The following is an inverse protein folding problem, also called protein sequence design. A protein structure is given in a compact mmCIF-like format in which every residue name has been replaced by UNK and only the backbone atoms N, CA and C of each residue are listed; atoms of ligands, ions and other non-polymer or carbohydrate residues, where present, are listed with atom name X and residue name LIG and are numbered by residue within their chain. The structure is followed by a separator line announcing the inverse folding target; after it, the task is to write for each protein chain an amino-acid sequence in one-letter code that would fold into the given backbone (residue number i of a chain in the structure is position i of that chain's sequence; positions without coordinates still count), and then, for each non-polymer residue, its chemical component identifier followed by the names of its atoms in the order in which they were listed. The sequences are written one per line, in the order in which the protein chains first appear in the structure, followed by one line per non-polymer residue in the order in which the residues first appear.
data_IF_256891688942
#
_entry.id   IF_256891688942
#
_cell.length_a   1.000
_cell.length_b   1.000
_cell.length_c   1.000
_cell.angle_alpha   90.00
_cell.angle_beta   90.00
_cell.angle_gamma   90.00
#
_symmetry.space_group_name_H-M   'P 1'
#
loop_
_entity.id
_entity.type
_entity.pdbx_description
1 polymer ?
#
# COMPACT_ATOMS: atom_id res chain seq x y z
N UNK A 1 -24.87 26.90 -4.13
CA UNK A 1 -25.21 26.70 -5.53
C UNK A 1 -24.53 25.91 -6.14
N UNK A 2 -24.28 25.06 -6.29
CA UNK A 2 -23.54 24.13 -7.36
C UNK A 2 -23.95 23.99 -8.90
N UNK A 3 -22.41 24.92 -9.58
CA UNK A 3 -22.89 25.22 -10.99
C UNK A 3 -22.58 23.94 -12.11
N UNK A 4 -23.76 23.43 -12.11
CA UNK A 4 -24.11 22.06 -12.99
C UNK A 4 -23.01 22.54 -14.29
N UNK A 5 -22.52 22.43 -14.34
CA UNK A 5 -21.25 22.90 -15.89
C UNK A 5 -19.94 22.81 -15.77
N UNK A 6 -19.83 21.76 -14.57
CA UNK A 6 -18.38 21.00 -14.09
C UNK A 6 -18.09 19.73 -14.75
N UNK A 7 -16.87 19.44 -15.24
CA UNK A 7 -16.73 17.97 -15.14
C UNK A 7 -16.74 17.19 -13.38
N UNK A 8 -17.87 16.39 -12.81
CA UNK A 8 -17.88 15.90 -12.03
C UNK A 8 -16.51 15.30 -11.45
N UNK A 9 -15.28 15.38 -12.01
CA UNK A 9 -14.28 14.95 -11.25
C UNK A 9 -13.67 16.54 -11.00
N UNK A 10 -13.62 17.01 -11.44
CA UNK A 10 -12.83 18.62 -11.12
C UNK A 10 -14.03 19.09 -10.03
N UNK A 11 -14.86 19.20 -9.86
CA UNK A 11 -15.73 19.46 -8.93
C UNK A 11 -15.72 18.48 -7.70
N UNK A 12 -15.39 17.38 -7.91
CA UNK A 12 -15.09 16.33 -6.68
C UNK A 12 -13.82 16.87 -5.74
N UNK A 13 -12.78 17.49 -6.89
CA UNK A 13 -11.22 17.43 -6.75
C UNK A 13 -11.43 18.59 -5.25
N UNK A 14 -12.11 19.75 -5.95
CA UNK A 14 -12.32 21.14 -5.44
C UNK A 14 -12.94 20.95 -4.19
N UNK A 15 -14.26 20.44 -4.26
CA UNK A 15 -15.37 19.94 -2.48
C UNK A 15 -14.21 19.41 -1.91
N UNK A 16 -13.24 18.09 -2.44
CA UNK A 16 -12.14 17.67 -1.95
C UNK A 16 -11.07 18.62 -0.95
N UNK A 17 -10.63 19.34 -1.79
CA UNK A 17 -9.13 20.29 -1.51
C UNK A 17 -9.97 20.99 -0.35
N UNK A 18 -11.00 21.88 -0.54
CA UNK A 18 -11.64 22.32 1.00
C UNK A 18 -12.13 22.03 1.81
N UNK A 19 -12.39 20.37 1.85
CA UNK A 19 -13.25 19.37 2.80
C UNK A 19 -11.32 19.13 3.45
N UNK A 20 -10.57 18.58 3.01
CA UNK A 20 -9.23 18.45 3.49
C UNK A 20 -8.75 19.72 3.96
N UNK A 21 -8.72 20.85 3.75
CA UNK A 21 -8.30 22.24 4.67
C UNK A 21 -9.27 22.38 5.81
N UNK A 22 -10.47 22.04 5.91
CA UNK A 22 -11.42 22.37 6.96
C UNK A 22 -11.16 21.32 7.61
N UNK A 23 -10.85 19.99 7.51
CA UNK A 23 -10.33 18.90 8.26
C UNK A 23 -9.10 18.77 9.10
N UNK A 24 -7.73 19.57 8.15
CA UNK A 24 -6.45 20.06 8.36
C UNK A 24 -6.20 21.06 9.65
N UNK A 25 -7.80 21.80 9.45
CA UNK A 25 -7.66 22.87 10.37
C UNK A 25 -7.97 22.42 11.96
N UNK A 26 -9.30 21.19 11.52
CA UNK A 26 -10.11 20.68 12.89
C UNK A 26 -8.57 20.40 13.77
N UNK A 27 -8.71 20.77 15.33
CA UNK A 27 -7.39 20.31 16.30
C UNK A 27 -7.91 18.65 16.40
N UNK A 28 -8.78 18.20 16.12
CA UNK A 28 -9.35 16.77 16.49
C UNK A 28 -8.61 15.68 15.31
N UNK A 29 -8.05 15.91 15.06
CA UNK A 29 -7.30 14.97 13.82
C UNK A 29 -6.02 15.08 14.39
N UNK A 30 -5.29 13.20 14.66
CA UNK A 30 -4.00 12.99 14.45
C UNK A 30 -3.18 13.32 13.35
N UNK A 31 -1.96 13.66 13.53
CA UNK A 31 -1.07 13.49 12.37
C UNK A 31 -0.82 12.23 11.11
N UNK A 32 -1.27 11.26 11.91
CA UNK A 32 -1.95 9.54 10.89
C UNK A 32 -2.54 9.91 10.21
N UNK A 33 -3.97 10.03 10.98
CA UNK A 33 -5.33 10.35 10.56
C UNK A 33 -5.32 11.45 9.17
N UNK A 34 -4.83 12.97 9.11
CA UNK A 34 -3.81 13.40 8.44
C UNK A 34 -3.61 12.50 6.87
N UNK A 35 -2.32 12.03 7.47
CA UNK A 35 -1.74 11.32 6.51
C UNK A 35 -2.36 10.13 5.52
N UNK A 36 -3.37 9.65 5.95
CA UNK A 36 -4.51 8.75 5.09
C UNK A 36 -5.74 9.23 4.44
N UNK A 37 -6.43 10.76 4.92
CA UNK A 37 -7.23 12.00 4.00
C UNK A 37 -6.06 12.22 2.80
N UNK A 38 -4.89 12.45 3.14
CA UNK A 38 -3.67 13.04 1.78
C UNK A 38 -3.93 11.46 1.06
N UNK A 39 -4.01 10.23 1.02
CA UNK A 39 -3.87 9.65 0.09
C UNK A 39 -5.18 8.96 -0.43
N UNK A 40 -6.35 9.70 -1.10
CA UNK A 40 -7.59 9.81 -1.27
C UNK A 40 -7.61 10.74 -2.23
N UNK A 41 -8.24 9.59 -3.56
CA UNK A 41 -8.23 10.68 -4.48
C UNK A 41 -9.81 10.42 -5.13
N UNK A 42 -10.35 11.98 -5.18
CA UNK A 42 -11.26 12.19 -5.40
C UNK A 42 -11.90 11.50 -7.03
N UNK A 43 -12.57 10.90 -7.36
CA UNK A 43 -13.22 10.06 -8.77
C UNK A 43 -14.04 11.01 -9.31
N UNK A 44 -15.14 11.45 -8.27
CA UNK A 44 -16.44 12.35 -9.09
C UNK A 44 -17.33 12.40 -8.11
N UNK A 45 -18.45 13.61 -8.11
CA UNK A 45 -19.52 13.84 -7.79
C UNK A 45 -20.93 13.43 -8.26
N UNK A 46 -21.36 12.69 -7.89
CA UNK A 46 -23.24 11.97 -8.03
C UNK A 46 -24.36 12.71 -7.56
N UNK A 47 -24.68 13.56 -7.84
CA UNK A 47 -25.88 13.86 -6.93
C UNK A 47 -25.57 14.81 -5.53
N UNK A 48 -25.78 14.06 -4.75
CA UNK A 48 -25.61 13.73 -3.17
C UNK A 48 -24.06 13.20 -2.63
N UNK A 49 -23.91 12.47 -3.30
CA UNK A 49 -22.82 11.52 -3.43
C UNK A 49 -21.14 11.67 -4.03
N UNK A 50 -20.15 11.72 -3.23
CA UNK A 50 -18.32 11.78 -3.60
C UNK A 50 -18.18 10.71 -3.59
N UNK A 51 -17.96 10.48 -4.84
CA UNK A 51 -17.00 8.79 -4.73
C UNK A 51 -15.25 9.63 -4.30
N UNK A 52 -14.98 8.52 -3.39
CA UNK A 52 -13.58 8.66 -2.95
C UNK A 52 -12.70 7.50 -3.20
N UNK A 53 -11.45 7.50 -3.84
CA UNK A 53 -10.66 6.20 -4.46
C UNK A 53 -10.07 6.55 -3.10
N UNK A 54 -9.28 5.22 -2.70
CA UNK A 54 -8.46 4.63 -1.12
C UNK A 54 -7.79 3.39 -1.90
N UNK A 55 -6.20 3.73 -1.74
CA UNK A 55 -5.22 3.07 -1.96
C UNK A 55 -5.78 1.14 -1.20
N UNK A 56 -5.81 1.25 -0.22
CA UNK A 56 -5.83 -0.03 0.69
C UNK A 56 -7.30 0.04 1.26
N UNK A 57 -7.35 -1.04 1.91
CA UNK A 57 -8.51 -1.46 2.71
C UNK A 57 -8.81 -0.84 4.09
N UNK A 58 -7.45 -0.94 4.81
CA UNK A 58 -7.18 -0.83 5.84
C UNK A 58 -7.19 0.76 6.55
N UNK A 59 -7.07 1.72 5.40
CA UNK A 59 -7.30 3.16 5.14
C UNK A 59 -8.55 3.24 5.21
N UNK A 60 -9.37 2.48 4.03
CA UNK A 60 -10.99 2.47 4.09
C UNK A 60 -11.43 2.66 5.47
N UNK A 61 -11.16 1.44 5.99
CA UNK A 61 -11.91 1.16 7.59
C UNK A 61 -10.95 2.42 8.39
N UNK A 62 -10.22 2.54 8.33
CA UNK A 62 -10.08 3.45 9.40
C UNK A 62 -10.47 4.69 8.74
N UNK A 63 -10.87 5.20 8.04
CA UNK A 63 -11.54 6.60 7.35
C UNK A 63 -13.51 6.44 7.52
N UNK A 64 -13.61 5.02 7.70
CA UNK A 64 -15.77 4.84 7.64
C UNK A 64 -15.72 4.60 9.37
N UNK A 65 -14.39 4.27 10.19
CA UNK A 65 -14.84 3.96 11.49
C UNK A 65 -14.43 5.23 12.60
N UNK A 66 -13.12 5.87 12.21
CA UNK A 66 -12.70 6.86 12.84
C UNK A 66 -13.40 8.19 12.82
N UNK A 67 -12.76 8.59 11.28
CA UNK A 67 -13.15 9.96 10.91
C UNK A 67 -14.37 9.97 9.93
N UNK A 68 -15.50 9.12 9.51
CA UNK A 68 -16.48 8.62 9.51
C UNK A 68 -17.28 10.74 9.55
N UNK A 69 -17.44 10.82 10.79
CA UNK A 69 -18.28 12.03 11.32
C UNK A 69 -17.77 13.13 10.99
N UNK A 70 -16.15 13.45 11.39
CA UNK A 70 -15.32 14.49 10.91
C UNK A 70 -15.34 14.99 9.21
N UNK A 71 -16.11 13.89 8.70
CA UNK A 71 -15.77 13.86 7.03
C UNK A 71 -16.73 14.28 6.49
N UNK A 72 -18.03 13.75 7.42
CA UNK A 72 -19.42 14.74 7.18
C UNK A 72 -19.72 16.11 7.53
N UNK A 73 -19.18 15.86 8.54
CA UNK A 73 -19.68 17.12 9.10
C UNK A 73 -18.63 18.23 8.23
N UNK A 74 -17.14 17.43 7.95
CA UNK A 74 -16.49 18.63 6.69
C UNK A 74 -17.53 18.99 5.39
N UNK A 75 -17.70 17.71 4.73
CA UNK A 75 -18.28 18.02 3.68
C UNK A 75 -19.46 18.52 3.70
N UNK A 76 -20.56 18.90 4.92
CA UNK A 76 -21.41 19.44 5.24
C UNK A 76 -21.14 21.14 5.26
N UNK A 77 -19.91 21.30 6.44
CA UNK A 77 -19.69 22.72 6.10
C UNK A 77 -19.15 23.57 4.60
N UNK A 78 -18.28 22.32 4.05
CA UNK A 78 -17.99 22.66 2.70
C UNK A 78 -19.24 23.08 1.52
N UNK A 79 -20.11 21.93 1.14
CA UNK A 79 -21.08 22.19 0.49
C UNK A 79 -22.48 22.84 0.84
N UNK A 80 -22.59 22.92 2.13
CA UNK A 80 -23.88 22.91 3.14
C UNK A 80 -24.92 21.89 2.55
N UNK A 81 -24.80 20.93 1.73
CA UNK A 81 -25.43 19.95 1.85
C UNK A 81 -25.39 18.83 2.47
N UNK A 82 -26.18 17.79 2.68
CA UNK A 82 -25.32 16.56 3.28
C UNK A 82 -25.19 15.72 1.90
N UNK A 83 -23.79 15.55 2.09
CA UNK A 83 -23.19 14.57 1.55
C UNK A 83 -22.83 13.26 1.80
N UNK A 84 -22.73 12.24 1.48
CA UNK A 84 -22.54 11.37 1.43
C UNK A 84 -21.48 10.41 1.05
N UNK A 85 -20.19 10.60 1.38
CA UNK A 85 -18.65 9.86 0.71
C UNK A 85 -19.36 8.61 0.39
N UNK A 86 -18.72 8.05 -0.61
CA UNK A 86 -18.49 6.42 -0.90
C UNK A 86 -17.14 6.31 -1.49
N UNK A 87 -16.90 5.37 -0.78
CA UNK A 87 -15.53 4.83 -1.26
C UNK A 87 -15.45 3.45 -2.29
N UNK A 88 -14.33 3.52 -2.71
CA UNK A 88 -13.87 2.88 -3.59
C UNK A 88 -12.49 2.95 -3.25
N UNK A 89 -12.57 1.26 -3.16
CA UNK A 89 -11.36 0.84 -3.07
C UNK A 89 -10.00 0.29 -4.62
N UNK A 90 -9.29 1.00 -4.84
CA UNK A 90 -8.34 1.33 -6.14
C UNK A 90 -6.87 0.53 -5.34
N UNK A 91 -6.39 -0.75 -5.65
CA UNK A 91 -5.32 -0.94 -5.23
C UNK A 91 -4.62 -0.37 -6.02
N UNK A 92 -3.69 0.91 -5.87
CA UNK A 92 -2.45 1.02 -6.16
C UNK A 92 -1.62 0.21 -6.97
N UNK A 93 -1.94 -0.01 -8.63
CA UNK A 93 -1.27 -0.91 -9.23
C UNK A 93 -0.19 -0.02 -9.56
N UNK A 94 0.59 -0.64 -8.63
CA UNK A 94 2.40 0.11 -8.86
C UNK A 94 2.29 -0.37 -10.50
N UNK A 95 2.53 -0.01 -11.54
CA UNK A 95 2.94 0.28 -12.68
C UNK A 95 3.81 -1.42 -12.95
N UNK A 96 3.31 -2.43 -12.91
CA UNK A 96 3.99 -3.22 -12.99
C UNK A 96 5.11 -3.11 -14.46
N UNK A 97 6.26 -3.04 -14.05
CA UNK A 97 7.46 -2.55 -14.96
C UNK A 97 6.98 -3.67 -16.22
N UNK A 98 6.83 -3.56 -17.01
CA UNK A 98 6.03 -3.99 -18.15
C UNK A 98 7.89 -4.66 -19.12
N UNK A 99 8.42 -4.13 -18.48
CA UNK A 99 9.87 -4.27 -18.83
C UNK A 99 10.87 -5.23 -18.03
N UNK A 100 10.05 -6.16 -17.21
CA UNK A 100 10.36 -7.22 -16.59
C UNK A 100 9.94 -8.90 -17.39
N UNK A 101 8.97 -8.75 -18.28
CA UNK A 101 8.04 -9.57 -18.90
C UNK A 101 9.26 -9.94 -19.82
N UNK A 102 8.74 -8.36 -20.52
CA UNK A 102 9.98 -8.83 -21.70
C UNK A 102 11.10 -9.01 -21.74
N UNK A 103 11.67 -8.22 -20.45
CA UNK A 103 13.56 -8.57 -20.60
C UNK A 103 13.72 -9.98 -20.35
N UNK A 104 12.71 -11.09 -19.62
CA UNK A 104 12.64 -12.40 -19.36
C UNK A 104 12.15 -13.35 -20.47
N UNK A 105 11.69 -12.49 -21.44
CA UNK A 105 11.22 -12.91 -23.18
C UNK A 105 12.74 -13.27 -23.82
N UNK A 106 13.18 -11.97 -23.52
CA UNK A 106 14.38 -11.64 -24.57
C UNK A 106 15.67 -12.54 -23.91
N UNK A 107 16.07 -12.25 -22.66
CA UNK A 107 17.04 -13.50 -22.17
C UNK A 107 16.81 -14.77 -22.08
N UNK A 108 15.41 -15.42 -22.54
CA UNK A 108 14.65 -17.04 -22.93
C UNK A 108 15.60 -17.04 -24.37
N UNK A 109 15.41 -16.18 -25.28
CA UNK A 109 16.06 -16.43 -26.42
C UNK A 109 16.86 -16.09 -26.81
N UNK A 110 18.05 -15.34 -25.61
CA UNK A 110 19.53 -15.26 -26.35
C UNK A 110 19.61 -16.73 -25.09
N UNK A 111 19.61 -17.41 -24.49
CA UNK A 111 19.74 -18.69 -23.77
C UNK A 111 19.33 -19.24 -24.97
N UNK A 112 18.85 -19.41 -25.78
CA UNK A 112 18.18 -20.75 -26.97
C UNK A 112 19.55 -20.51 -28.05
N UNK A 113 20.12 -18.97 -28.10
CA UNK A 113 21.21 -19.19 -29.19
C UNK A 113 22.35 -18.90 -28.84
N UNK A 114 22.75 -19.90 -27.72
CA UNK A 114 24.20 -20.29 -27.29
C UNK A 114 24.30 -21.99 -26.92
N UNK A 115 24.14 -22.48 -28.07
CA UNK A 115 24.26 -23.82 -28.34
C UNK A 115 25.85 -24.49 -27.88
N UNK A 116 26.61 -23.77 -27.58
CA UNK A 116 28.03 -23.78 -26.89
C UNK A 116 27.40 -23.25 -25.27
N UNK A 117 26.47 -24.04 -24.74
CA UNK A 117 26.56 -23.83 -23.33
C UNK A 117 27.53 -25.53 -22.48
N UNK A 118 28.71 -25.04 -22.50
CA UNK A 118 29.49 -25.36 -22.10
C UNK A 118 29.64 -26.89 -21.17
N UNK A 119 29.58 -28.15 -22.09
CA UNK A 119 29.96 -28.97 -21.46
C UNK A 119 31.43 -28.79 -21.48
N UNK A 120 31.14 -28.37 -19.59
CA UNK A 120 32.11 -28.42 -18.26
C UNK A 120 31.88 -29.49 -17.93
N UNK A 121 32.89 -30.50 -18.52
CA UNK A 121 32.93 -32.14 -17.79
C UNK A 121 33.41 -31.85 -16.38
N UNK A 122 33.12 -31.74 -15.47
CA UNK A 122 34.01 -32.49 -14.21
C UNK A 122 34.48 -31.32 -13.51
N UNK A 123 34.41 -30.45 -13.28
CA UNK A 123 34.84 -30.62 -11.88
C UNK A 123 33.74 -31.36 -10.94
N UNK A 124 34.05 -32.46 -10.64
CA UNK A 124 33.76 -33.04 -9.53
C UNK A 124 34.94 -32.99 -8.91
N UNK A 125 35.24 -31.69 -7.85
CA UNK A 125 35.84 -31.76 -6.64
C UNK A 125 35.22 -32.46 -5.76
N UNK A 126 35.30 -33.71 -5.69
CA UNK A 126 35.09 -34.85 -4.57
C UNK A 126 35.68 -33.92 -3.16
N UNK A 127 35.14 -33.02 -2.69
CA UNK A 127 35.20 -32.45 -1.24
C UNK A 127 35.31 -34.05 -0.31
N UNK A 128 36.42 -34.35 0.37
CA UNK A 128 36.56 -35.39 1.24
C UNK A 128 35.65 -34.89 2.17
N UNK A 129 34.68 -35.52 2.81
CA UNK A 129 33.77 -35.72 3.81
C UNK A 129 34.37 -35.38 5.02
N UNK A 130 35.23 -34.01 5.78
CA UNK A 130 36.16 -34.33 7.02
C UNK A 130 34.80 -34.00 8.05
N UNK A 131 34.41 -35.59 8.62
CA UNK A 131 33.13 -35.33 9.75
C UNK A 131 33.37 -34.34 10.43
N UNK A 132 32.60 -33.78 10.77
CA UNK A 132 32.28 -33.00 11.53
C UNK A 132 31.74 -33.87 12.84
N UNK A 133 32.88 -34.44 13.74
CA UNK A 133 32.83 -34.60 15.11
C UNK A 133 32.16 -33.65 15.78
N UNK A 134 30.90 -33.86 16.52
CA UNK A 134 30.26 -33.08 17.25
C UNK A 134 30.81 -32.92 18.75
N UNK A 135 31.23 -31.75 19.09
CA UNK A 135 31.77 -31.84 20.99
C UNK A 135 30.61 -32.07 21.42
N UNK A 136 30.76 -33.26 22.43
CA UNK A 136 30.36 -34.14 23.06
C UNK A 136 29.71 -32.20 24.27
N UNK A 137 28.23 -32.21 24.94
CA UNK A 137 27.55 -31.40 25.81
C UNK A 137 28.58 -31.35 27.07
N UNK A 138 29.16 -29.95 27.28
CA UNK A 138 29.57 -29.63 29.02
C UNK A 138 28.54 -29.63 29.47
N UNK A 139 28.68 -30.88 30.80
CA UNK A 139 27.80 -30.82 31.91
C UNK A 139 27.63 -29.39 32.67
N UNK A 140 27.03 -29.12 33.00
CA UNK A 140 27.08 -27.71 34.19
C UNK A 140 26.70 -28.42 34.83
N UNK A 141 28.04 -28.07 35.56
CA UNK A 141 27.55 -28.65 37.46
C UNK A 141 26.50 -27.77 38.30
N UNK A 142 25.64 -28.36 38.54
CA UNK A 142 24.57 -27.96 39.62
C UNK A 142 25.10 -27.72 40.52
N UNK A 143 25.81 -26.59 41.18
CA UNK A 143 25.82 -26.55 42.59
C UNK A 143 24.54 -26.10 43.26
N UNK A 144 24.28 -26.95 44.54
CA UNK A 144 22.97 -27.21 45.15
C UNK A 144 23.73 -26.58 46.20
N UNK A 145 23.26 -24.81 46.43
CA UNK A 145 23.56 -24.33 47.62
C UNK A 145 21.90 -24.55 48.28
N UNK A 146 22.39 -25.08 50.10
CA UNK A 146 21.46 -25.00 50.90
C UNK A 146 21.70 -24.44 51.78
N UNK A 147 20.76 -23.12 52.17
CA UNK A 147 20.65 -22.83 53.35
C UNK A 147 19.46 -21.52 53.16
#
# INVERSE_FOLDING_TARGET
MVNASGDPVIEAAHIWSDTLTVLKHSASLSPREKGWLEGVVPEGVFGSTIVLCVDNNDTLQAIQGDLNDSLLQALRTVTGENMFPAFKVVPKTEPEPLSEAKRSHILRKFLRLSPNSVKNPMVQSRQPHRGNRCPPPSRSSRSVSRR
#
